data_IF_629719023239
#
_entry.id   IF_629719023239
#
_cell.length_a   1.000
_cell.length_b   1.000
_cell.length_c   1.000
_cell.angle_alpha   90.00
_cell.angle_beta   90.00
_cell.angle_gamma   90.00
#
_symmetry.space_group_name_H-M   'P 1'
#
loop_
_entity.id
_entity.type
_entity.pdbx_description
1 polymer ?
#
# COMPACT_ATOMS: atom_id res chain seq x y z
N UNK A 1 14.27 -38.58 -23.92
CA UNK A 1 14.51 -37.82 -23.15
C UNK A 1 14.08 -36.29 -23.01
N UNK A 2 13.50 -35.99 -21.85
CA UNK A 2 12.38 -35.19 -22.12
C UNK A 2 13.05 -33.74 -21.82
N UNK A 3 12.35 -33.18 -22.81
CA UNK A 3 13.14 -31.54 -22.77
C UNK A 3 13.13 -30.87 -20.86
N UNK A 4 14.25 -30.35 -20.72
CA UNK A 4 13.71 -29.90 -19.25
C UNK A 4 12.74 -28.00 -19.67
N UNK A 5 11.94 -28.87 -18.86
CA UNK A 5 10.83 -27.59 -18.50
C UNK A 5 11.27 -26.67 -17.48
N UNK A 6 10.94 -25.20 -17.85
CA UNK A 6 11.72 -24.02 -17.19
C UNK A 6 10.78 -23.68 -16.14
N UNK A 7 11.47 -23.78 -14.97
CA UNK A 7 10.70 -23.30 -13.49
C UNK A 7 11.19 -22.60 -13.46
N UNK A 8 10.60 -21.59 -12.48
CA UNK A 8 11.15 -20.11 -11.41
C UNK A 8 10.31 -19.96 -10.39
N UNK A 9 11.05 -19.11 -9.73
CA UNK A 9 9.88 -18.74 -8.25
C UNK A 9 9.33 -18.16 -8.39
N UNK A 10 8.14 -17.63 -8.45
CA UNK A 10 7.10 -17.00 -8.25
C UNK A 10 7.17 -15.96 -6.90
N UNK A 11 7.40 -14.32 -7.16
CA UNK A 11 7.08 -13.91 -5.74
C UNK A 11 5.93 -12.96 -6.26
N UNK A 12 4.97 -13.26 -5.36
CA UNK A 12 3.60 -12.10 -5.81
C UNK A 12 3.84 -10.82 -5.24
N UNK A 13 3.97 -10.05 -5.41
CA UNK A 13 3.46 -8.52 -4.56
C UNK A 13 2.61 -8.40 -4.45
N UNK A 14 2.20 -7.73 -3.41
CA UNK A 14 0.54 -7.19 -3.02
C UNK A 14 0.97 -6.32 -4.08
N UNK A 15 -0.27 -5.99 -4.65
CA UNK A 15 -0.85 -4.60 -5.09
C UNK A 15 -1.03 -2.88 -4.17
N UNK A 16 0.22 -3.04 -4.34
CA UNK A 16 0.13 -1.82 -3.59
C UNK A 16 0.05 -0.44 -4.81
N UNK A 17 -1.48 -0.77 -4.59
CA UNK A 17 -2.00 0.88 -5.04
C UNK A 17 -1.46 1.86 -4.05
N UNK A 18 -0.89 3.07 -5.18
CA UNK A 18 -0.73 4.09 -3.93
C UNK A 18 -2.07 4.43 -3.60
N UNK A 19 -2.83 4.62 -2.53
CA UNK A 19 -3.67 5.00 -2.46
C UNK A 19 -3.77 6.73 -2.46
N UNK A 20 -3.56 7.42 -3.23
CA UNK A 20 -3.84 9.19 -4.10
C UNK A 20 -5.19 9.22 -3.13
N UNK A 21 -5.01 9.44 -1.58
CA UNK A 21 -5.70 10.77 -1.58
C UNK A 21 -5.67 11.59 -1.96
N UNK A 22 -6.25 11.66 -3.30
CA UNK A 22 -6.95 13.59 -3.72
C UNK A 22 -7.87 13.35 -3.02
N UNK A 23 -7.52 14.64 -1.91
CA UNK A 23 -8.53 15.37 -1.51
C UNK A 23 -9.44 16.29 -2.63
N UNK A 24 -10.36 15.78 -3.05
CA UNK A 24 -10.99 16.46 -3.88
C UNK A 24 -11.19 18.25 -3.25
N UNK A 25 -10.85 18.88 -4.24
CA UNK A 25 -11.04 20.68 -3.71
C UNK A 25 -13.07 20.63 -3.74
N UNK A 26 -13.96 19.71 -4.17
CA UNK A 26 -15.47 19.61 -3.53
C UNK A 26 -15.20 19.60 -1.73
N UNK A 27 -14.65 18.51 -1.29
CA UNK A 27 -14.72 18.18 -0.04
C UNK A 27 -13.95 19.27 0.87
N UNK A 28 -13.25 19.85 0.79
CA UNK A 28 -13.13 21.07 1.40
C UNK A 28 -13.78 22.49 1.05
N UNK A 29 -14.55 22.40 0.05
CA UNK A 29 -16.01 23.30 -0.42
C UNK A 29 -16.91 22.69 0.61
N UNK A 30 -17.42 21.77 0.50
CA UNK A 30 -18.46 21.22 2.10
C UNK A 30 -18.25 21.78 3.22
N UNK A 31 -16.72 21.25 3.60
CA UNK A 31 -16.49 21.58 4.81
C UNK A 31 -16.68 23.42 5.37
N UNK A 32 -16.30 24.05 4.08
CA UNK A 32 -16.16 25.61 3.78
C UNK A 32 -17.85 26.46 4.11
N UNK A 33 -18.70 25.28 3.32
CA UNK A 33 -20.58 26.09 3.28
C UNK A 33 -21.22 26.19 4.80
N UNK A 34 -20.28 24.54 5.89
CA UNK A 34 -21.40 24.19 7.20
C UNK A 34 -20.46 25.20 8.22
N UNK A 35 -19.72 26.45 7.99
CA UNK A 35 -18.72 27.21 8.72
C UNK A 35 -19.54 28.47 8.59
N UNK A 36 -19.92 28.68 7.21
CA UNK A 36 -20.88 30.07 6.85
C UNK A 36 -21.85 29.83 6.97
N UNK A 37 -22.66 29.59 7.64
CA UNK A 37 -24.15 29.47 8.01
C UNK A 37 -24.87 29.57 9.45
N UNK A 38 -23.12 29.75 10.01
CA UNK A 38 -23.25 30.42 11.36
C UNK A 38 -23.81 31.47 11.31
N UNK A 39 -23.32 32.80 10.59
CA UNK A 39 -22.95 33.83 10.48
C UNK A 39 -24.43 35.01 10.15
N UNK A 40 -25.66 34.33 9.94
CA UNK A 40 -26.76 35.16 9.40
C UNK A 40 -27.94 35.63 10.78
N UNK A 41 -26.84 35.51 11.94
CA UNK A 41 -27.26 36.16 13.43
C UNK A 41 -26.91 37.46 13.40
N UNK A 42 -28.44 38.54 13.94
CA UNK A 42 -28.72 40.30 13.27
C UNK A 42 -27.60 40.44 14.16
N UNK A 43 -26.46 41.00 13.95
CA UNK A 43 -25.50 41.78 14.56
C UNK A 43 -24.19 41.86 13.98
N UNK A 44 -25.02 42.47 13.07
CA UNK A 44 -23.85 42.70 11.82
C UNK A 44 -22.40 43.59 12.11
N UNK A 45 -21.99 43.68 13.06
CA UNK A 45 -20.35 44.26 13.48
C UNK A 45 -19.49 43.36 13.85
N UNK A 46 -19.94 42.40 15.03
CA UNK A 46 -19.80 41.54 16.07
C UNK A 46 -19.10 40.03 14.85
N UNK A 47 -20.36 40.06 14.26
CA UNK A 47 -20.71 38.88 13.51
C UNK A 47 -19.14 38.68 12.07
N UNK A 48 -19.14 39.85 11.73
CA UNK A 48 -17.99 39.98 10.45
C UNK A 48 -17.00 40.12 11.65
N UNK A 49 -16.80 40.50 11.77
CA UNK A 49 -15.38 39.79 12.84
C UNK A 49 -15.33 38.66 13.49
N UNK A 50 -16.27 38.24 13.50
CA UNK A 50 -15.63 36.61 14.11
C UNK A 50 -16.27 35.92 12.59
N UNK A 51 -17.01 36.06 11.55
CA UNK A 51 -16.51 35.63 10.47
C UNK A 51 -15.85 35.53 9.85
N UNK A 52 -14.90 36.53 9.92
CA UNK A 52 -13.26 37.20 9.44
C UNK A 52 -12.30 36.03 10.01
N UNK A 53 -12.28 36.08 11.33
CA UNK A 53 -11.71 35.28 12.31
C UNK A 53 -11.73 33.66 11.89
N UNK A 54 -13.00 33.10 11.70
CA UNK A 54 -13.12 31.79 11.99
C UNK A 54 -12.63 31.54 10.56
N UNK A 55 -13.04 32.32 9.62
CA UNK A 55 -12.36 32.28 8.00
C UNK A 55 -10.92 32.51 8.04
N UNK A 56 -10.42 32.99 8.46
CA UNK A 56 -8.59 33.23 8.88
C UNK A 56 -7.98 31.73 9.50
N UNK A 57 -8.78 31.09 10.51
CA UNK A 57 -8.82 29.95 11.47
C UNK A 57 -8.70 28.98 10.63
N UNK A 58 -10.08 28.90 9.80
CA UNK A 58 -10.10 27.82 8.86
C UNK A 58 -9.08 27.74 7.69
N UNK A 59 -8.60 28.62 6.90
CA UNK A 59 -8.41 28.87 5.75
C UNK A 59 -6.74 29.11 5.53
N UNK A 60 -6.24 29.62 6.66
CA UNK A 60 -4.68 29.74 7.50
C UNK A 60 -4.61 28.53 8.33
N UNK A 61 -5.04 28.17 9.61
CA UNK A 61 -4.18 27.34 10.39
C UNK A 61 -5.14 26.24 9.94
N UNK A 62 -6.23 25.56 9.58
CA UNK A 62 -6.51 24.20 9.24
C UNK A 62 -5.37 23.59 8.35
N UNK A 63 -4.91 23.84 7.11
CA UNK A 63 -3.95 23.71 6.55
C UNK A 63 -2.71 23.20 7.08
N UNK A 64 -2.18 24.38 7.82
CA UNK A 64 -0.63 23.98 8.58
C UNK A 64 -1.05 22.94 9.77
N UNK A 65 -1.92 23.02 10.21
CA UNK A 65 -2.37 21.78 10.86
C UNK A 65 -2.27 20.43 10.60
N UNK A 66 -3.13 20.67 9.24
CA UNK A 66 -3.04 19.36 8.26
C UNK A 66 -1.57 18.81 7.91
N UNK A 67 -0.56 19.83 7.66
CA UNK A 67 0.56 19.78 7.30
C UNK A 67 1.21 19.24 8.35
N UNK A 68 1.52 19.85 9.65
CA UNK A 68 2.02 19.53 10.54
C UNK A 68 1.75 18.32 10.97
N UNK A 69 0.34 17.82 11.13
CA UNK A 69 -0.06 16.30 11.51
C UNK A 69 0.49 15.35 10.36
N UNK A 70 0.48 16.29 9.39
CA UNK A 70 0.98 14.79 8.35
C UNK A 70 2.54 14.42 8.11
N UNK A 71 3.40 15.57 8.52
CA UNK A 71 4.63 15.20 8.78
C UNK A 71 4.94 13.90 10.16
N UNK A 72 4.35 14.53 11.22
CA UNK A 72 3.92 13.44 12.45
C UNK A 72 3.71 12.28 12.06
N UNK A 73 2.53 12.04 11.46
CA UNK A 73 2.31 10.75 10.47
C UNK A 73 2.91 10.29 10.12
N UNK A 74 3.85 10.65 9.60
CA UNK A 74 4.82 9.77 8.29
C UNK A 74 5.45 8.83 8.81
N UNK A 75 6.56 9.29 10.08
CA UNK A 75 7.01 8.10 10.99
C UNK A 75 6.39 7.00 11.88
N UNK A 76 5.08 6.92 11.62
CA UNK A 76 4.15 6.38 12.45
C UNK A 76 3.53 5.51 11.28
N UNK A 77 3.04 6.10 9.67
CA UNK A 77 2.79 5.02 8.92
C UNK A 77 3.75 4.47 8.32
N UNK A 78 5.52 5.11 8.08
CA UNK A 78 6.69 4.09 7.94
C UNK A 78 6.55 3.33 9.07
N UNK A 79 6.68 3.42 10.11
CA UNK A 79 6.77 2.43 11.19
C UNK A 79 6.28 0.87 11.06
N UNK A 80 4.65 1.14 10.65
CA UNK A 80 3.47 0.48 10.58
C UNK A 80 3.66 -0.78 9.31
N UNK A 81 4.42 -0.12 8.43
CA UNK A 81 5.10 -0.23 7.15
C UNK A 81 6.32 -1.40 7.45
N UNK A 82 7.02 -0.73 8.11
CA UNK A 82 8.23 -1.57 8.34
C UNK A 82 7.97 -3.08 9.20
N UNK A 83 6.53 -2.53 9.96
CA UNK A 83 6.63 -3.61 10.84
C UNK A 83 5.52 -4.90 9.78
N UNK A 84 4.95 -4.51 9.34
CA UNK A 84 4.09 -5.40 7.94
C UNK A 84 5.24 -6.03 7.71
N UNK A 85 5.79 -5.57 6.51
CA UNK A 85 6.76 -5.94 6.01
C UNK A 85 8.20 -6.98 6.77
N UNK A 86 8.42 -6.86 7.65
CA UNK A 86 8.99 -7.54 9.22
C UNK A 86 7.77 -9.37 9.38
N UNK A 87 6.51 -8.75 9.60
CA UNK A 87 5.57 -9.61 9.77
C UNK A 87 5.49 -10.64 8.74
N UNK A 88 5.30 -9.92 7.43
CA UNK A 88 5.36 -10.30 5.87
C UNK A 88 6.30 -11.50 5.59
N UNK A 89 7.87 -11.29 6.02
CA UNK A 89 8.91 -11.78 5.59
C UNK A 89 9.15 -13.08 6.77
N UNK A 90 8.89 -12.84 8.15
CA UNK A 90 8.51 -13.74 9.15
C UNK A 90 7.81 -15.38 8.44
N UNK A 91 6.55 -14.69 7.99
CA UNK A 91 5.08 -15.62 7.83
C UNK A 91 5.36 -16.56 6.48
N UNK A 92 6.28 -15.34 5.53
CA UNK A 92 6.70 -16.71 4.80
C UNK A 92 8.30 -17.38 5.11
N UNK A 93 8.83 -17.71 6.24
CA UNK A 93 9.83 -18.20 6.37
C UNK A 93 9.58 -19.41 7.11
N UNK A 94 8.19 -18.71 7.86
CA UNK A 94 7.29 -19.70 9.17
C UNK A 94 6.56 -20.64 8.03
N UNK A 95 6.56 -20.23 7.06
CA UNK A 95 5.76 -21.46 6.29
C UNK A 95 3.67 -21.00 5.99
N UNK A 96 3.12 -20.01 6.84
CA UNK A 96 2.52 -19.45 6.55
C UNK A 96 1.98 -18.47 5.10
N UNK A 97 3.03 -18.40 4.65
CA UNK A 97 2.55 -18.00 3.24
C UNK A 97 3.55 -18.95 2.41
N UNK A 98 2.83 -19.67 1.80
CA UNK A 98 3.83 -20.86 0.63
C UNK A 98 4.34 -19.87 -0.29
N UNK A 99 5.27 -20.71 -0.23
CA UNK A 99 6.13 -20.37 -1.84
C UNK A 99 5.45 -20.61 -3.06
N UNK A 100 5.04 -20.27 -4.62
CA UNK A 100 4.80 -20.43 -5.22
C UNK A 100 5.77 -20.87 -6.79
N UNK A 101 5.72 -21.70 -7.44
CA UNK A 101 6.71 -22.10 -7.84
C UNK A 101 6.03 -22.16 -9.45
N UNK A 102 6.38 -21.48 -10.37
CA UNK A 102 6.11 -21.45 -11.94
C UNK A 102 6.50 -22.77 -12.50
N UNK A 103 6.08 -23.85 -13.29
CA UNK A 103 6.48 -24.62 -13.96
C UNK A 103 6.09 -24.07 -15.03
N UNK A 104 6.51 -23.74 -16.64
CA UNK A 104 6.44 -23.77 -17.80
C UNK A 104 6.59 -24.98 -18.64
N UNK A 105 5.45 -25.38 -18.72
CA UNK A 105 4.76 -26.54 -19.36
C UNK A 105 4.62 -25.81 -20.81
N UNK A 106 4.72 -26.51 -22.08
CA UNK A 106 4.30 -25.65 -23.53
C UNK A 106 3.14 -25.65 -23.41
N UNK A 107 2.33 -26.60 -22.82
CA UNK A 107 0.88 -26.72 -23.26
C UNK A 107 -0.20 -25.53 -21.96
N UNK A 108 0.72 -24.87 -20.64
CA UNK A 108 -0.13 -24.06 -19.90
C UNK A 108 1.08 -24.19 -18.84
N UNK A 109 0.89 -22.63 -17.77
CA UNK A 109 1.87 -22.41 -16.91
C UNK A 109 1.13 -23.17 -15.36
N UNK A 110 1.77 -24.20 -14.87
CA UNK A 110 1.33 -24.69 -13.63
C UNK A 110 2.04 -24.00 -12.70
N UNK A 111 1.17 -24.05 -11.51
CA UNK A 111 1.58 -23.36 -9.91
C UNK A 111 1.82 -24.49 -9.46
N UNK A 112 2.78 -24.40 -8.60
CA UNK A 112 3.32 -25.77 -7.52
C UNK A 112 3.42 -24.89 -6.31
N UNK A 113 2.90 -24.95 -5.01
CA UNK A 113 2.64 -24.78 -4.09
C UNK A 113 4.02 -25.23 -2.80
N UNK A 114 4.57 -23.94 -1.80
CA UNK A 114 5.57 -25.31 -1.19
C UNK A 114 5.64 -24.15 0.20
N UNK A 115 5.42 -25.12 1.47
CA UNK A 115 5.16 -24.07 2.63
C UNK A 115 7.13 -23.56 2.91
N UNK A 116 7.62 -24.36 2.68
CA UNK A 116 9.23 -24.20 2.93
C UNK A 116 10.24 -23.89 1.21
N UNK A 117 10.86 -22.95 1.48
CA UNK A 117 11.38 -22.11 0.97
C UNK A 117 12.73 -23.11 0.40
N UNK A 118 13.36 -24.15 1.07
CA UNK A 118 14.22 -25.35 0.98
C UNK A 118 13.63 -25.85 -0.02
N UNK A 119 12.72 -26.56 0.20
CA UNK A 119 11.47 -27.58 -0.85
C UNK A 119 11.25 -26.90 -2.67
N UNK A 120 10.73 -25.04 -2.48
CA UNK A 120 10.64 -24.99 -3.66
C UNK A 120 11.82 -24.83 -4.37
N UNK A 121 12.79 -24.28 -3.52
CA UNK A 121 14.42 -23.88 -4.73
C UNK A 121 14.95 -25.08 -4.93
N UNK A 122 14.47 -26.31 -4.49
CA UNK A 122 14.98 -27.72 -4.62
C UNK A 122 14.37 -28.46 -6.04
N UNK A 123 13.09 -28.19 -5.62
CA UNK A 123 12.17 -28.32 -6.96
C UNK A 123 12.56 -27.66 -8.31
N UNK A 124 12.93 -26.28 -8.21
CA UNK A 124 13.46 -25.63 -9.62
C UNK A 124 14.76 -25.75 -10.02
N UNK A 125 15.53 -26.09 -9.24
CA UNK A 125 17.03 -26.75 -9.50
C UNK A 125 16.91 -27.79 -9.85
N UNK A 126 16.10 -28.88 -9.76
CA UNK A 126 15.90 -30.06 -9.87
C UNK A 126 15.14 -30.14 -11.54
N UNK A 127 14.27 -29.27 -11.73
CA UNK A 127 13.37 -29.06 -13.07
C UNK A 127 14.35 -28.37 -14.20
N UNK A 128 15.37 -27.36 -13.74
CA UNK A 128 15.90 -26.77 -14.01
C UNK A 128 17.11 -27.47 -14.66
N UNK A 129 17.91 -28.51 -14.00
CA UNK A 129 19.39 -29.03 -14.25
C UNK A 129 20.49 -28.55 -13.60
N UNK A 130 19.96 -28.17 -12.49
CA UNK A 130 21.31 -27.39 -11.66
C UNK A 130 21.19 -25.60 -11.79
N UNK A 131 21.90 -25.30 -11.12
CA UNK A 131 22.30 -24.13 -11.11
C UNK A 131 21.37 -23.19 -9.98
N UNK A 132 21.60 -21.45 -10.53
CA UNK A 132 20.65 -20.67 -9.41
C UNK A 132 19.37 -20.96 -9.90
N UNK A 133 18.37 -20.94 -8.71
CA UNK A 133 16.76 -20.55 -9.49
C UNK A 133 16.66 -19.18 -9.84
N UNK A 134 15.84 -19.18 -11.06
CA UNK A 134 15.15 -17.91 -11.59
C UNK A 134 14.36 -17.67 -11.29
N UNK A 135 14.06 -16.36 -10.79
CA UNK A 135 13.01 -15.44 -9.96
C UNK A 135 12.25 -15.26 -10.98
N UNK A 136 10.45 -15.05 -10.60
CA UNK A 136 9.90 -13.99 -11.35
C UNK A 136 9.22 -13.22 -10.67
N UNK A 137 8.85 -12.23 -10.84
CA UNK A 137 8.32 -11.04 -9.82
C UNK A 137 6.60 -11.16 -10.40
N UNK A 138 5.90 -11.28 -9.84
CA UNK A 138 4.20 -11.07 -10.65
C UNK A 138 3.55 -9.96 -9.64
N UNK A 139 2.84 -9.06 -10.91
CA UNK A 139 1.93 -8.21 -9.49
C UNK A 139 0.47 -9.01 -9.87
N UNK A 140 -0.24 -9.02 -8.37
CA UNK A 140 -1.53 -9.76 -8.16
C UNK A 140 -2.27 -8.35 -8.41
#
# INVERSE_FOLDING_TARGET
MGKPKPAALEIRVLPWRPRRRKIKPDDLREMSSDAMDFADGDDSGVVLVVGILVTVLVFVFAPIVAVVLSIMFLPVEAGLVLVLGALVIVARFTGVIPWTVLVLTPEAEEHERFRLLHRAVRRVRELNGGGRPPVVWRWV
#
